data_IF_031271414313
#
_entry.id   IF_031271414313
#
_cell.length_a   1.000
_cell.length_b   1.000
_cell.length_c   1.000
_cell.angle_alpha   90.00
_cell.angle_beta   90.00
_cell.angle_gamma   90.00
#
_symmetry.space_group_name_H-M   'P 1'
#
loop_
_entity.id
_entity.type
_entity.pdbx_description
1 polymer ?
#
# COMPACT_ATOMS: atom_id res chain seq x y z
N UNK A 1 -4.06 -26.90 -5.37
CA UNK A 1 -2.99 -26.19 -5.53
C UNK A 1 -2.42 -25.40 -7.02
N UNK A 2 -2.59 -26.41 -7.39
CA UNK A 2 -1.78 -26.54 -9.44
C UNK A 2 -2.48 -25.02 -10.15
N UNK A 3 -4.21 -25.20 -9.64
CA UNK A 3 -5.04 -24.24 -10.26
C UNK A 3 -4.87 -22.66 -9.98
N UNK A 4 -4.51 -22.50 -8.43
CA UNK A 4 -4.40 -20.68 -8.19
C UNK A 4 -3.02 -20.72 -8.94
N UNK A 5 -1.70 -20.67 -9.07
CA UNK A 5 -0.32 -20.95 -9.17
C UNK A 5 -0.74 -20.45 -10.87
N UNK A 6 -1.33 -21.81 -11.70
CA UNK A 6 -1.68 -20.81 -13.19
C UNK A 6 -2.04 -20.01 -13.22
N UNK A 7 -3.07 -19.97 -12.78
CA UNK A 7 -4.32 -18.59 -12.63
C UNK A 7 -3.24 -17.37 -12.37
N UNK A 8 -2.06 -17.31 -11.66
CA UNK A 8 -1.65 -16.38 -11.01
C UNK A 8 -0.44 -15.63 -12.45
N UNK A 9 0.47 -17.00 -12.77
CA UNK A 9 1.40 -16.77 -13.91
C UNK A 9 0.70 -16.49 -15.36
N UNK A 10 -0.97 -16.68 -15.10
CA UNK A 10 -1.21 -16.46 -16.83
C UNK A 10 -1.66 -15.25 -16.69
N UNK A 11 -2.47 -14.27 -15.60
CA UNK A 11 -2.46 -13.67 -15.01
C UNK A 11 -1.64 -12.52 -15.18
N UNK A 12 -0.62 -12.64 -14.72
CA UNK A 12 0.73 -11.52 -15.04
C UNK A 12 1.22 -11.77 -16.31
N UNK A 13 1.54 -12.86 -16.93
CA UNK A 13 1.66 -12.94 -18.21
C UNK A 13 1.13 -12.06 -19.39
N UNK A 14 -0.70 -12.14 -19.09
CA UNK A 14 -1.47 -11.70 -19.92
C UNK A 14 -1.15 -9.79 -19.87
N UNK A 15 -1.20 -9.62 -18.22
CA UNK A 15 -0.89 -8.22 -17.73
C UNK A 15 0.29 -7.83 -18.34
N UNK A 16 1.26 -8.17 -18.58
CA UNK A 16 2.94 -7.64 -19.09
C UNK A 16 2.67 -7.70 -20.47
N UNK A 17 2.28 -8.51 -21.50
CA UNK A 17 1.34 -8.75 -22.69
C UNK A 17 0.97 -6.89 -23.03
N UNK A 18 -0.44 -6.88 -22.21
CA UNK A 18 -0.97 -6.04 -22.45
C UNK A 18 -0.56 -4.46 -21.87
N UNK A 19 0.57 -4.65 -20.90
CA UNK A 19 1.27 -3.39 -20.94
C UNK A 19 2.00 -2.75 -22.07
N UNK A 20 2.61 -3.89 -22.81
CA UNK A 20 3.78 -3.58 -23.94
C UNK A 20 2.94 -3.43 -25.12
N UNK A 21 1.50 -3.55 -25.42
CA UNK A 21 0.54 -3.48 -26.78
C UNK A 21 0.14 -1.86 -25.66
N UNK A 22 0.04 -1.91 -24.61
CA UNK A 22 -0.60 -0.50 -23.94
C UNK A 22 0.96 0.97 -23.96
N UNK A 23 1.79 0.52 -23.90
CA UNK A 23 3.25 0.97 -24.25
C UNK A 23 3.19 2.00 -25.55
N UNK A 24 2.84 0.69 -26.65
CA UNK A 24 3.21 1.07 -27.87
C UNK A 24 2.13 1.89 -28.66
N UNK A 25 0.85 1.33 -28.15
CA UNK A 25 -0.27 2.67 -28.69
C UNK A 25 -0.32 3.40 -28.08
N UNK A 26 -0.34 4.04 -27.04
CA UNK A 26 -0.17 5.26 -26.31
C UNK A 26 1.29 6.44 -26.96
N UNK A 27 2.60 5.80 -27.16
CA UNK A 27 3.47 5.77 -27.58
C UNK A 27 3.05 6.40 -29.12
N UNK A 28 2.65 5.71 -29.83
CA UNK A 28 2.18 6.33 -31.51
C UNK A 28 1.13 7.18 -31.23
N UNK A 29 0.44 7.07 -30.22
CA UNK A 29 -0.97 8.20 -30.36
C UNK A 29 -0.02 9.51 -30.17
N UNK A 30 0.73 9.51 -28.70
CA UNK A 30 1.50 10.95 -28.67
C UNK A 30 2.71 11.22 -29.95
N UNK A 31 3.04 10.68 -30.95
CA UNK A 31 3.87 10.58 -31.47
C UNK A 31 2.89 11.32 -32.71
N UNK A 32 1.83 10.86 -33.21
CA UNK A 32 0.91 10.96 -33.74
C UNK A 32 0.60 12.95 -33.38
N UNK A 33 0.13 12.96 -32.27
CA UNK A 33 -0.32 14.47 -31.55
C UNK A 33 0.80 15.20 -31.95
N UNK A 34 1.90 14.40 -31.86
CA UNK A 34 3.21 15.90 -32.17
C UNK A 34 2.98 16.15 -33.37
N UNK A 35 2.90 15.14 -34.19
CA UNK A 35 2.81 16.08 -35.86
C UNK A 35 1.34 16.74 -36.02
N UNK A 36 0.87 16.34 -35.34
CA UNK A 36 -0.24 18.03 -35.94
C UNK A 36 -0.06 19.15 -34.95
N UNK A 37 1.14 19.26 -34.20
CA UNK A 37 1.54 19.84 -33.53
C UNK A 37 0.74 20.61 -32.06
N UNK A 38 -0.11 19.11 -31.69
CA UNK A 38 -0.79 19.25 -30.53
C UNK A 38 0.63 18.51 -29.59
N UNK A 39 0.21 18.69 -28.05
CA UNK A 39 0.63 18.16 -26.79
C UNK A 39 0.76 17.13 -26.82
N UNK A 40 1.34 15.86 -25.95
CA UNK A 40 1.15 14.70 -25.13
C UNK A 40 -0.19 14.65 -24.67
N UNK A 41 -1.49 13.87 -25.19
CA UNK A 41 -2.25 13.93 -24.82
C UNK A 41 -2.65 13.08 -23.47
N UNK A 42 -3.18 13.96 -22.10
CA UNK A 42 -2.83 13.41 -20.97
C UNK A 42 -2.74 11.74 -20.69
N UNK A 43 -4.63 11.16 -21.08
CA UNK A 43 -4.56 9.73 -21.32
C UNK A 43 -3.92 8.77 -22.15
N UNK A 44 -2.89 9.36 -22.70
CA UNK A 44 -2.02 8.97 -23.29
C UNK A 44 -0.27 8.77 -22.05
N UNK A 45 -0.49 9.66 -22.21
CA UNK A 45 0.89 9.57 -20.88
C UNK A 45 0.71 9.03 -19.58
N UNK A 46 -0.76 8.91 -19.23
CA UNK A 46 -1.01 8.21 -17.92
C UNK A 46 -0.99 6.59 -18.52
N UNK A 47 -1.61 6.30 -19.34
CA UNK A 47 -1.29 4.88 -20.45
C UNK A 47 0.03 4.47 -20.32
N UNK A 48 1.11 5.30 -20.47
CA UNK A 48 2.60 4.94 -20.56
C UNK A 48 2.98 4.81 -19.39
N UNK A 49 2.79 5.68 -18.15
CA UNK A 49 2.99 5.53 -17.22
C UNK A 49 2.87 4.15 -15.98
N UNK A 50 0.96 3.72 -16.50
CA UNK A 50 0.68 2.70 -15.97
C UNK A 50 1.04 1.54 -16.45
N UNK A 51 1.76 1.24 -17.61
CA UNK A 51 2.17 -0.17 -18.47
C UNK A 51 3.96 -0.04 -17.95
N UNK A 52 4.83 0.83 -18.25
CA UNK A 52 6.04 1.05 -17.33
C UNK A 52 5.87 0.70 -15.75
N UNK A 53 4.82 1.24 -15.18
CA UNK A 53 4.85 0.73 -13.54
C UNK A 53 4.17 -0.85 -13.53
N UNK A 54 3.42 -1.50 -14.31
CA UNK A 54 3.27 -2.69 -14.36
C UNK A 54 4.21 -3.26 -14.80
N UNK A 55 4.94 -2.96 -15.87
CA UNK A 55 6.07 -3.59 -16.13
C UNK A 55 7.49 -3.98 -15.21
N UNK A 56 7.44 -2.67 -14.24
CA UNK A 56 8.59 -2.84 -13.42
C UNK A 56 7.92 -3.40 -11.82
N UNK A 57 7.21 -3.61 -11.87
CA UNK A 57 6.30 -4.44 -10.89
C UNK A 57 5.86 -5.66 -10.90
N UNK A 58 5.12 -5.85 -11.83
CA UNK A 58 5.21 -7.26 -12.06
C UNK A 58 6.13 -7.85 -12.64
N UNK A 59 7.15 -7.80 -13.63
CA UNK A 59 7.83 -8.11 -14.16
C UNK A 59 8.79 -8.81 -13.24
N UNK A 60 9.20 -7.86 -12.51
CA UNK A 60 10.81 -8.78 -11.33
C UNK A 60 9.72 -9.81 -10.36
N UNK A 61 8.35 -9.27 -10.25
CA UNK A 61 8.07 -10.12 -9.12
C UNK A 61 8.07 -11.97 -9.98
N UNK A 62 7.64 -11.41 -11.20
CA UNK A 62 7.32 -12.49 -12.27
C UNK A 62 8.37 -13.36 -12.24
N UNK A 63 9.84 -12.31 -12.72
CA UNK A 63 11.46 -13.21 -12.58
C UNK A 63 11.83 -13.85 -11.19
N UNK A 64 11.46 -12.87 -10.45
CA UNK A 64 12.02 -13.74 -8.85
C UNK A 64 11.44 -15.05 -8.48
N UNK A 65 10.05 -15.19 -8.96
CA UNK A 65 8.94 -16.36 -8.26
C UNK A 65 9.85 -17.61 -9.36
N UNK A 66 10.47 -16.97 -10.50
CA UNK A 66 10.26 -18.56 -11.76
C UNK A 66 12.16 -18.58 -10.98
N UNK A 67 12.84 -18.14 -10.84
CA UNK A 67 14.39 -18.08 -9.85
C UNK A 67 14.44 -18.74 -8.93
N UNK A 68 13.60 -18.01 -8.02
CA UNK A 68 13.97 -18.33 -6.57
C UNK A 68 12.49 -19.08 -5.97
N UNK A 69 12.35 -19.84 -4.84
CA UNK A 69 11.17 -20.15 -3.56
C UNK A 69 11.75 -19.51 -2.96
N UNK A 70 10.73 -19.15 -2.14
CA UNK A 70 10.60 -18.14 -0.52
C UNK A 70 11.04 -16.60 -0.62
N UNK A 71 10.85 -16.19 -1.76
CA UNK A 71 11.31 -14.74 -1.70
C UNK A 71 10.09 -13.85 -1.49
N UNK A 72 10.74 -12.75 -0.52
CA UNK A 72 9.49 -12.14 0.33
C UNK A 72 8.22 -11.73 -0.41
N UNK A 73 9.10 -11.21 -1.59
CA UNK A 73 8.30 -10.59 -2.95
C UNK A 73 7.14 -11.54 -3.38
N UNK A 74 7.27 -12.64 -3.12
CA UNK A 74 5.96 -13.53 -2.72
C UNK A 74 4.92 -13.84 -1.75
N UNK A 75 4.97 -13.21 -0.97
CA UNK A 75 4.16 -13.27 0.10
C UNK A 75 2.73 -12.18 -0.03
N UNK A 76 1.81 -12.91 0.07
CA UNK A 76 0.54 -12.73 -0.48
C UNK A 76 0.18 -11.38 0.28
N UNK A 77 0.69 -10.84 0.93
CA UNK A 77 0.42 -9.31 1.69
C UNK A 77 0.34 -8.41 0.72
N UNK A 78 1.61 -8.51 0.11
CA UNK A 78 2.57 -7.43 -0.42
C UNK A 78 1.94 -7.88 -2.12
N UNK A 79 2.05 -8.90 -2.43
CA UNK A 79 1.26 -8.81 -3.55
C UNK A 79 -0.23 -8.63 -3.78
N UNK A 80 -1.44 -8.74 -2.99
CA UNK A 80 -2.78 -8.36 -2.61
C UNK A 80 -2.53 -6.31 -2.74
N UNK A 81 -1.26 -6.14 -1.81
CA UNK A 81 -1.04 -4.42 -2.07
C UNK A 81 -0.40 -3.68 -3.48
N UNK A 82 0.28 -4.38 -3.75
CA UNK A 82 0.76 -4.14 -5.41
C UNK A 82 -0.17 -3.99 -6.26
N UNK A 83 -0.97 -5.53 -6.54
CA UNK A 83 -2.18 -6.07 -7.46
C UNK A 83 -3.14 -4.65 -7.01
N UNK A 84 -3.24 -4.12 -5.90
CA UNK A 84 -4.47 -3.52 -5.54
C UNK A 84 -4.53 -1.95 -5.82
N UNK A 85 -3.04 -1.47 -5.98
CA UNK A 85 -2.78 -0.28 -6.79
C UNK A 85 -2.91 -0.17 -8.37
N UNK A 86 -2.05 -1.34 -8.83
CA UNK A 86 -2.70 -1.35 -9.85
C UNK A 86 -3.66 -1.59 -10.45
N UNK A 87 -4.48 -2.22 -10.12
CA UNK A 87 -5.95 -2.08 -10.74
C UNK A 87 -6.87 -1.05 -11.17
N UNK A 88 -6.67 0.08 -9.82
CA UNK A 88 -6.91 1.24 -10.00
C UNK A 88 -6.27 1.83 -10.78
N UNK A 89 -5.42 1.79 -10.91
CA UNK A 89 -4.18 2.63 -12.31
C UNK A 89 -4.96 2.25 -13.35
N UNK A 90 -5.10 0.82 -13.68
CA UNK A 90 -5.29 0.27 -15.10
C UNK A 90 -7.26 0.43 -15.10
N UNK A 91 -7.87 0.96 -14.67
CA UNK A 91 -9.37 1.60 -14.03
C UNK A 91 -9.15 3.06 -14.59
N UNK A 92 -8.45 3.86 -13.78
CA UNK A 92 -7.68 5.23 -14.35
C UNK A 92 -7.86 5.11 -15.66
N UNK A 93 -6.67 4.82 -16.02
CA UNK A 93 -6.29 4.68 -17.62
C UNK A 93 -7.56 4.81 -18.27
N UNK A 94 -8.04 3.71 -18.28
CA UNK A 94 -9.28 3.13 -19.53
C UNK A 94 -10.74 4.36 -18.90
N UNK A 95 -11.25 4.61 -18.26
CA UNK A 95 -11.30 5.76 -17.45
C UNK A 95 -11.26 6.97 -18.54
N UNK A 96 -10.17 7.54 -18.04
CA UNK A 96 -9.77 8.51 -18.86
C UNK A 96 -10.00 8.77 -20.41
N UNK A 97 -9.77 7.56 -20.86
CA UNK A 97 -9.79 7.09 -22.02
C UNK A 97 -10.96 7.53 -22.37
N UNK A 98 -12.26 6.83 -22.23
CA UNK A 98 -13.59 6.42 -22.24
C UNK A 98 -13.88 7.86 -22.29
N UNK A 99 -13.86 8.91 -21.44
CA UNK A 99 -14.13 10.43 -21.17
C UNK A 99 -14.22 11.14 -22.43
N UNK A 100 -12.59 11.10 -23.18
CA UNK A 100 -12.70 11.83 -24.36
C UNK A 100 -13.52 10.94 -25.23
N UNK A 101 -13.83 9.79 -25.59
CA UNK A 101 -14.61 9.34 -26.65
C UNK A 101 -16.21 9.50 -26.16
N UNK A 102 -16.29 9.99 -25.11
CA UNK A 102 -17.82 9.79 -24.79
C UNK A 102 -18.21 11.60 -24.73
N UNK A 103 -17.49 12.31 -25.10
CA UNK A 103 -18.02 13.46 -25.55
C UNK A 103 -18.04 14.14 -27.26
N UNK A 104 -18.82 14.81 -27.45
CA UNK A 104 -19.37 15.09 -28.64
C UNK A 104 -18.10 15.63 -29.60
N UNK A 105 -16.81 15.95 -28.97
CA UNK A 105 -15.94 16.26 -29.84
C UNK A 105 -15.18 15.43 -30.88
N UNK A 106 -15.45 14.22 -30.41
CA UNK A 106 -14.80 13.23 -31.50
C UNK A 106 -15.63 11.98 -32.20
N UNK A 107 -16.78 12.40 -32.90
CA UNK A 107 -17.37 11.72 -33.58
C UNK A 107 -16.88 10.67 -34.36
N UNK A 108 -16.50 9.67 -34.27
CA UNK A 108 -15.64 8.79 -34.97
C UNK A 108 -16.35 7.99 -36.02
N UNK A 109 -17.47 8.04 -36.01
CA UNK A 109 -19.18 7.39 -36.04
C UNK A 109 -19.33 8.01 -37.92
N UNK A 110 -19.36 9.56 -37.94
CA UNK A 110 -19.07 10.34 -39.58
C UNK A 110 -18.02 11.03 -39.64
N UNK A 111 -17.99 10.27 -41.31
CA UNK A 111 -16.84 10.82 -42.94
C UNK A 111 -16.63 11.94 -42.51
N UNK A 112 -16.89 12.83 -42.01
CA UNK A 112 -16.99 14.30 -42.08
C UNK A 112 -15.15 15.14 -42.08
N UNK A 113 -14.34 14.52 -42.59
CA UNK A 113 -13.26 14.72 -42.92
C UNK A 113 -12.30 14.03 -42.77
N UNK A 114 -11.30 13.82 -43.42
CA UNK A 114 -9.83 12.85 -43.49
C UNK A 114 -8.93 12.95 -42.08
N UNK A 115 -9.37 13.11 -41.01
CA UNK A 115 -8.83 13.10 -39.89
C UNK A 115 -8.36 11.40 -39.43
N UNK A 116 -7.73 11.33 -39.49
CA UNK A 116 -7.25 9.68 -39.76
C UNK A 116 -7.77 8.74 -38.91
N UNK A 117 -8.67 7.55 -39.84
CA UNK A 117 -9.41 6.94 -38.78
C UNK A 117 -8.34 5.45 -38.00
N UNK A 118 -7.30 6.21 -38.22
CA UNK A 118 -6.22 5.35 -37.26
C UNK A 118 -6.22 6.26 -35.57
N UNK A 119 -6.37 7.05 -35.43
CA UNK A 119 -6.52 7.88 -34.29
C UNK A 119 -7.06 7.36 -33.49
N UNK A 120 -8.84 7.21 -34.14
CA UNK A 120 -9.53 6.71 -33.32
C UNK A 120 -9.65 5.36 -33.16
N UNK A 121 -8.99 4.38 -34.32
CA UNK A 121 -8.77 2.88 -33.11
C UNK A 121 -7.64 2.89 -32.46
N UNK A 122 -6.85 4.04 -32.36
CA UNK A 122 -5.94 4.13 -31.08
C UNK A 122 -6.43 4.58 -29.68
N UNK A 123 -7.47 5.52 -29.29
CA UNK A 123 -8.18 5.39 -28.13
C UNK A 123 -9.32 4.36 -28.04
N UNK A 124 -9.42 3.65 -29.04
CA UNK A 124 -10.74 2.62 -28.47
C UNK A 124 -10.13 1.52 -27.96
N UNK A 125 -8.79 1.19 -28.62
CA UNK A 125 -7.43 0.47 -28.17
C UNK A 125 -7.26 0.58 -26.44
N UNK A 126 -6.58 2.13 -26.56
CA UNK A 126 -6.43 2.29 -24.90
C UNK A 126 -7.69 1.96 -23.71
N UNK A 127 -8.56 2.44 -24.08
CA UNK A 127 -9.89 2.37 -23.82
C UNK A 127 -9.65 0.77 -23.66
N UNK A 128 -10.08 0.01 -24.33
CA UNK A 128 -10.13 -1.32 -24.26
C UNK A 128 -9.26 -2.07 -23.30
N UNK A 129 -8.15 -2.05 -23.50
CA UNK A 129 -6.78 -2.59 -23.18
C UNK A 129 -6.88 -1.73 -21.41
N UNK A 130 -7.48 -0.80 -21.01
CA UNK A 130 -7.50 0.12 -19.71
C UNK A 130 -8.61 -1.55 -18.82
N UNK A 131 -9.98 -0.65 -19.38
CA UNK A 131 -10.53 -2.32 -18.83
C UNK A 131 -10.68 -3.63 -18.88
N UNK A 132 -10.32 -4.10 -19.78
CA UNK A 132 -9.71 -5.38 -20.13
C UNK A 132 -8.61 -6.03 -18.21
N UNK A 133 -7.53 -5.24 -18.67
CA UNK A 133 -6.28 -5.31 -17.85
C UNK A 133 -6.92 -5.09 -16.03
N UNK A 134 -8.11 -4.10 -16.20
CA UNK A 134 -8.29 -3.93 -15.06
C UNK A 134 -9.46 -5.08 -14.17
N UNK A 135 -9.68 -5.65 -15.38
CA UNK A 135 -10.65 -6.37 -14.67
C UNK A 135 -10.00 -7.70 -14.53
N UNK A 136 -8.98 -7.79 -15.47
CA UNK A 136 -8.05 -9.35 -14.93
C UNK A 136 -7.25 -9.14 -13.46
N UNK A 137 -6.84 -7.87 -13.40
CA UNK A 137 -6.45 -7.94 -12.02
C UNK A 137 -7.29 -7.72 -11.02
N UNK A 138 -8.57 -7.18 -11.14
CA UNK A 138 -9.99 -6.75 -9.95
C UNK A 138 -10.05 -8.47 -9.68
N UNK A 139 -9.93 -9.42 -10.32
CA UNK A 139 -10.85 -10.52 -10.39
C UNK A 139 -9.40 -11.32 -9.94
N UNK A 140 -7.90 -11.63 -10.68
CA UNK A 140 -7.47 -11.84 -9.30
C UNK A 140 -6.94 -11.51 -7.97
N UNK A 141 -7.05 -10.36 -7.72
CA UNK A 141 -7.27 -9.57 -6.37
C UNK A 141 -8.32 -10.23 -5.43
N UNK A 142 -9.52 -10.17 -6.09
CA UNK A 142 -10.70 -10.76 -5.18
C UNK A 142 -10.38 -12.36 -5.11
N UNK A 143 -9.91 -13.14 -5.98
CA UNK A 143 -9.83 -14.36 -5.92
C UNK A 143 -9.07 -14.64 -4.52
N UNK A 144 -7.55 -14.33 -4.63
CA UNK A 144 -5.98 -14.57 -3.71
C UNK A 144 -7.28 -13.28 -2.06
N UNK A 145 -8.42 -12.63 -2.00
CA UNK A 145 -8.17 -12.08 -1.35
C UNK A 145 -9.46 -13.34 -0.57
N UNK A 146 -10.11 -13.80 -1.28
CA UNK A 146 -11.46 -14.84 -0.32
C UNK A 146 -10.07 -16.07 -0.08
N UNK A 147 -9.68 -16.73 -0.91
CA UNK A 147 -9.41 -17.68 -0.25
C UNK A 147 -8.17 -17.51 0.85
N UNK A 148 -7.32 -16.22 0.91
CA UNK A 148 -6.35 -15.86 2.34
C UNK A 148 -7.30 -15.98 3.19
N UNK A 149 -8.49 -15.27 3.34
CA UNK A 149 -9.62 -15.22 4.27
C UNK A 149 -10.15 -16.08 5.20
N UNK A 150 -10.49 -17.25 4.02
CA UNK A 150 -10.93 -18.73 4.04
C UNK A 150 -9.82 -19.21 4.91
N UNK A 151 -8.94 -19.54 4.26
CA UNK A 151 -7.31 -19.87 4.91
C UNK A 151 -7.06 -19.28 6.58
N UNK A 152 -7.08 -18.44 6.71
CA UNK A 152 -7.24 -17.48 7.99
C UNK A 152 -8.27 -17.71 8.83
N UNK A 153 -9.51 -17.86 8.73
CA UNK A 153 -10.78 -18.71 9.25
C UNK A 153 -10.51 -19.74 10.00
N UNK A 154 -10.35 -20.40 8.63
CA UNK A 154 -9.93 -22.15 8.82
C UNK A 154 -8.42 -22.24 10.39
N UNK A 155 -7.63 -20.96 10.63
CA UNK A 155 -6.63 -20.87 11.87
C UNK A 155 -5.65 -21.12 11.15
N UNK A 156 -5.03 -20.84 9.95
CA UNK A 156 -4.09 -20.96 9.18
C UNK A 156 -2.85 -19.71 9.30
N UNK A 157 -2.62 -19.36 10.80
CA UNK A 157 -2.50 -17.30 10.58
C UNK A 157 -1.00 -17.11 9.81
N UNK A 158 -0.50 -18.23 9.44
CA UNK A 158 1.20 -17.83 8.37
C UNK A 158 0.55 -17.83 7.10
N UNK A 159 -0.29 -18.03 6.51
CA UNK A 159 -1.36 -17.27 5.66
C UNK A 159 -0.72 -16.15 5.02
N UNK A 160 -0.56 -15.15 5.01
CA UNK A 160 -0.36 -13.48 5.14
C UNK A 160 1.31 -13.43 4.68
N UNK A 161 2.04 -14.55 5.37
CA UNK A 161 3.74 -14.81 5.05
C UNK A 161 3.92 -15.17 4.07
N UNK A 162 2.77 -16.36 3.60
CA UNK A 162 3.05 -17.68 2.79
C UNK A 162 3.35 -17.33 1.17
N UNK A 163 3.73 -18.14 0.66
CA UNK A 163 3.62 -17.85 -0.77
C UNK A 163 2.00 -18.80 -1.48
N UNK A 164 1.74 -17.90 -2.26
CA UNK A 164 0.60 -18.33 -2.86
C UNK A 164 0.69 -20.20 -3.50
N UNK A 165 1.67 -20.31 -3.72
CA UNK A 165 2.50 -21.64 -4.31
C UNK A 165 2.96 -22.58 -2.54
N UNK A 166 3.31 -21.91 -2.05
CA UNK A 166 3.76 -22.69 -0.50
C UNK A 166 2.20 -23.03 0.07
N UNK A 167 1.34 -21.96 0.16
CA UNK A 167 0.20 -21.91 1.13
C UNK A 167 -0.82 -23.09 0.46
N UNK A 168 -1.38 -24.49 1.65
CA UNK A 168 -2.75 -25.25 1.05
C UNK A 168 -3.73 -24.46 1.64
N UNK A 169 -4.93 -23.77 0.75
CA UNK A 169 -5.81 -23.48 0.81
C UNK A 169 -6.83 -24.44 0.92
N UNK A 170 -6.38 -25.92 1.02
CA UNK A 170 -7.63 -26.86 1.31
C UNK A 170 -7.35 -27.89 2.11
N UNK A 171 -6.71 -27.72 2.96
CA UNK A 171 -6.27 -28.09 3.94
C UNK A 171 -6.12 -27.96 4.79
N UNK A 172 -7.62 -27.36 5.83
CA UNK A 172 -8.18 -26.76 7.54
C UNK A 172 -6.96 -27.98 8.01
N UNK A 173 -6.16 -27.25 9.03
CA UNK A 173 -5.10 -28.03 9.80
C UNK A 173 -5.87 -29.31 10.60
N UNK A 174 -5.96 -30.41 10.00
CA UNK A 174 -6.02 -31.53 10.95
C UNK A 174 -4.81 -30.98 11.77
N UNK A 175 -4.57 -31.12 12.73
CA UNK A 175 -3.47 -30.70 13.34
C UNK A 175 -2.72 -32.00 13.71
N UNK A 176 -2.66 -32.89 12.97
CA UNK A 176 -0.88 -33.39 12.70
C UNK A 176 0.40 -32.40 12.80
N UNK A 177 0.47 -31.54 13.71
CA UNK A 177 1.19 -30.85 14.01
C UNK A 177 2.60 -31.44 13.39
N UNK A 178 3.50 -31.85 12.55
CA UNK A 178 5.01 -32.19 12.41
C UNK A 178 5.17 -32.78 13.68
N UNK A 179 4.93 -33.87 13.77
CA UNK A 179 6.47 -34.50 14.74
C UNK A 179 7.79 -33.83 14.61
N UNK A 180 7.75 -33.01 14.90
CA UNK A 180 9.15 -32.05 15.60
C UNK A 180 9.54 -33.68 15.99
N UNK A 181 10.46 -34.75 15.47
CA UNK A 181 11.01 -35.73 16.03
C UNK A 181 11.38 -35.08 17.62
N UNK A 182 10.63 -35.74 18.17
CA UNK A 182 11.41 -35.51 19.71
C UNK A 182 12.44 -36.07 19.70
N UNK A 183 13.25 -35.26 19.61
CA UNK A 183 14.63 -35.59 19.69
C UNK A 183 14.90 -36.20 20.93
N UNK A 184 14.97 -38.10 20.51
CA UNK A 184 14.90 -38.95 21.40
C UNK A 184 15.56 -38.62 22.84
N UNK A 185 14.53 -38.16 23.69
CA UNK A 185 14.87 -37.81 25.04
C UNK A 185 16.53 -38.70 25.56
N UNK A 186 17.79 -37.81 24.77
CA UNK A 186 18.82 -38.63 25.17
C UNK A 186 19.03 -38.93 26.81
N UNK A 187 18.49 -40.30 27.42
CA UNK A 187 18.53 -41.62 28.15
C UNK A 187 20.20 -41.60 28.09
N UNK A 188 20.97 -40.50 27.73
CA UNK A 188 22.62 -40.81 28.51
C UNK A 188 22.15 -40.39 29.78
N UNK A 189 21.77 -41.87 30.20
CA UNK A 189 22.72 -41.99 31.57
C UNK A 189 23.87 -42.08 31.26
N UNK A 190 24.81 -40.60 31.40
CA UNK A 190 25.85 -40.77 31.11
C UNK A 190 26.49 -41.57 32.70
N UNK A 191 27.43 -42.26 31.89
CA UNK A 191 28.16 -43.18 32.82
C UNK A 191 28.71 -42.29 33.37
N UNK A 192 28.82 -42.50 34.80
CA UNK A 192 29.73 -41.60 35.92
C UNK A 192 31.21 -42.14 35.50
N UNK A 193 32.29 -41.52 34.51
CA UNK A 193 32.97 -41.82 34.99
C UNK A 193 34.05 -41.76 36.73
N UNK A 194 34.42 -42.51 37.30
CA UNK A 194 34.76 -42.75 38.37
C UNK A 194 35.66 -40.93 38.55
N UNK A 195 35.33 -39.85 38.75
CA UNK A 195 36.47 -38.86 39.02
C UNK A 195 36.69 -39.36 40.62
N UNK A 196 38.51 -39.16 40.92
CA UNK A 196 38.87 -39.33 41.50
C UNK A 196 38.98 -38.75 42.74
N UNK A 197 39.17 -39.50 44.01
CA UNK A 197 38.84 -39.08 44.85
C UNK A 197 39.18 -37.16 45.42
N UNK A 198 38.31 -36.56 45.61
CA UNK A 198 38.72 -35.14 46.45
C UNK A 198 38.49 -35.11 47.70
N UNK A 199 39.60 -35.22 48.82
CA UNK A 199 39.03 -35.36 50.23
C UNK A 199 38.36 -34.01 51.10
N UNK A 200 37.33 -34.99 51.89
CA UNK A 200 36.47 -34.65 52.17
C UNK A 200 37.06 -33.02 52.84
N UNK A 201 36.16 -31.97 52.67
CA UNK A 201 35.89 -30.98 54.28
C UNK A 201 34.48 -30.69 54.55
N UNK A 202 34.82 -31.33 55.86
CA UNK A 202 33.15 -31.49 56.33
C UNK A 202 32.84 -30.44 57.04
N UNK A 203 31.58 -29.46 56.66
CA UNK A 203 31.25 -28.30 56.68
C UNK A 203 29.52 -29.21 57.60
N UNK A 204 29.53 -29.78 58.82
CA UNK A 204 28.02 -29.78 59.48
C UNK A 204 27.46 -28.39 59.45
N UNK A 205 26.06 -28.64 59.47
CA UNK A 205 24.93 -27.55 59.50
C UNK A 205 23.84 -27.07 59.08
N UNK A 206 22.99 -28.06 59.49
CA UNK A 206 21.55 -27.69 59.16
C UNK A 206 21.33 -25.90 58.72
N UNK A 207 20.76 -25.46 57.57
CA UNK A 207 19.35 -24.82 57.84
C UNK A 207 18.13 -24.67 57.06
N UNK A 208 17.80 -24.97 57.37
CA UNK A 208 16.02 -24.84 56.72
C UNK A 208 15.91 -23.91 55.99
N UNK A 209 15.13 -23.95 55.10
CA UNK A 209 13.83 -22.67 54.41
C UNK A 209 14.56 -21.98 54.02
N UNK A 210 14.60 -22.01 52.10
CA UNK A 210 14.91 -21.13 51.49
C UNK A 210 13.52 -21.38 50.05
N UNK A 211 13.05 -20.58 50.37
CA UNK A 211 11.88 -20.62 49.12
C UNK A 211 12.81 -20.61 47.89
N UNK A 212 12.08 -20.97 46.79
CA UNK A 212 12.34 -20.95 45.39
C UNK A 212 12.40 -19.88 44.63
N UNK A 213 13.10 -19.05 44.77
CA UNK A 213 13.51 -17.84 43.68
C UNK A 213 12.96 -18.08 42.91
N UNK A 214 12.07 -17.84 41.92
CA UNK A 214 11.64 -17.80 40.83
C UNK A 214 12.47 -16.80 40.09
N UNK A 215 13.39 -17.49 39.61
CA UNK A 215 15.08 -16.38 38.72
C UNK A 215 14.59 -16.07 37.68
N UNK A 216 13.50 -14.49 37.87
CA UNK A 216 13.24 -13.81 37.21
C UNK A 216 14.42 -13.94 35.73
N UNK A 217 13.95 -13.87 34.60
CA UNK A 217 14.94 -14.26 33.29
C UNK A 217 15.80 -12.69 32.89
N UNK A 218 17.21 -12.89 33.44
CA UNK A 218 18.07 -11.75 33.03
C UNK A 218 17.21 -10.88 32.35
N UNK A 219 17.00 -9.73 32.40
CA UNK A 219 16.94 -8.68 31.87
C UNK A 219 18.44 -8.09 31.72
N UNK A 220 19.03 -8.25 30.30
CA UNK A 220 20.37 -8.07 29.54
C UNK A 220 19.79 -7.13 29.15
N UNK A 221 20.75 -6.17 29.78
CA UNK A 221 20.86 -4.35 29.55
C UNK A 221 21.17 -4.25 28.14
N UNK A 222 20.04 -4.25 27.03
CA UNK A 222 20.77 -3.96 25.96
C UNK A 222 21.61 -2.54 25.87
N UNK A 223 22.72 -2.43 25.05
CA UNK A 223 23.27 -1.83 25.28
C UNK A 223 22.24 0.04 23.95
N UNK A 224 22.68 1.35 24.66
CA UNK A 224 21.81 2.35 23.72
C UNK A 224 22.50 2.76 22.09
N UNK A 225 23.26 2.33 21.65
CA UNK A 225 23.03 3.19 20.09
C UNK A 225 21.68 3.42 19.34
N UNK A 226 20.50 2.84 19.48
CA UNK A 226 19.22 3.09 18.79
C UNK A 226 18.62 4.45 18.66
N UNK A 227 19.16 5.56 19.46
CA UNK A 227 18.26 6.75 19.45
C UNK A 227 19.23 7.36 18.32
N UNK A 228 20.85 7.44 18.54
CA UNK A 228 21.32 7.89 17.56
C UNK A 228 20.70 7.51 15.63
N UNK A 229 20.86 6.27 15.47
CA UNK A 229 20.61 5.69 14.33
C UNK A 229 18.73 6.18 13.94
N UNK A 230 18.42 6.62 15.19
CA UNK A 230 16.59 6.92 14.77
C UNK A 230 16.64 8.38 14.42
N UNK A 231 17.65 8.74 14.98
CA UNK A 231 18.03 10.45 14.62
C UNK A 231 18.49 10.60 13.79
N UNK A 232 19.33 10.01 13.15
CA UNK A 232 19.97 9.78 11.68
C UNK A 232 18.77 9.72 10.95
N UNK A 233 18.01 8.98 10.82
CA UNK A 233 16.83 8.37 9.78
C UNK A 233 15.75 9.37 9.79
N UNK A 234 15.47 10.21 10.75
CA UNK A 234 14.66 11.17 10.75
C UNK A 234 15.64 12.56 10.43
N UNK A 235 16.64 13.13 10.68
CA UNK A 235 17.54 13.58 10.13
C UNK A 235 17.49 13.43 8.88
N UNK A 236 17.49 12.44 7.99
CA UNK A 236 17.89 12.08 6.53
C UNK A 236 16.66 12.55 5.92
N UNK A 237 15.00 11.65 6.41
CA UNK A 237 13.93 11.97 5.63
C UNK A 237 13.51 13.01 5.90
N UNK A 238 14.28 14.35 6.77
CA UNK A 238 13.87 15.74 6.75
C UNK A 238 14.71 16.36 5.87
N UNK A 239 16.40 15.83 5.76
CA UNK A 239 17.27 16.31 4.35
C UNK A 239 16.59 16.20 3.02
N UNK A 240 16.14 14.64 3.31
CA UNK A 240 15.51 14.43 1.72
C UNK A 240 14.55 15.63 1.43
N UNK A 241 13.65 15.70 2.29
CA UNK A 241 12.42 16.74 2.07
C UNK A 241 12.83 18.15 2.04
N UNK A 242 13.61 18.61 2.57
CA UNK A 242 14.33 19.82 2.58
C UNK A 242 14.73 20.27 1.04
N UNK A 243 15.92 19.07 0.92
CA UNK A 243 16.62 19.18 -0.41
C UNK A 243 15.58 18.83 -1.73
N UNK A 244 13.72 18.63 -1.49
CA UNK A 244 12.79 18.11 -2.38
C UNK A 244 12.58 19.76 -2.37
N UNK A 245 12.37 20.34 -1.69
CA UNK A 245 11.66 21.61 -1.31
C UNK A 245 12.34 22.90 -1.93
N UNK A 246 13.65 22.46 -1.90
CA UNK A 246 14.71 23.82 -1.62
C UNK A 246 14.89 24.03 -3.36
N UNK A 247 14.54 23.35 -4.18
CA UNK A 247 14.02 24.13 -5.14
C UNK A 247 13.09 24.92 -5.68
N UNK A 248 12.03 24.83 -4.72
CA UNK A 248 10.65 25.16 -4.64
C UNK A 248 10.21 27.10 -4.54
N UNK A 249 11.63 27.62 -4.12
CA UNK A 249 11.93 29.20 -3.60
C UNK A 249 10.54 29.77 -4.20
N UNK A 250 10.20 30.02 -5.63
CA UNK A 250 9.07 31.13 -5.89
C UNK A 250 7.32 30.39 -5.02
N UNK A 251 7.46 29.85 -4.01
CA UNK A 251 6.32 29.27 -3.56
C UNK A 251 4.92 30.38 -3.21
N UNK A 252 5.45 31.77 -3.23
CA UNK A 252 4.82 32.64 -3.34
C UNK A 252 4.02 33.13 -4.49
N UNK A 253 3.98 32.73 -5.52
CA UNK A 253 3.39 32.71 -6.95
C UNK A 253 2.76 31.08 -6.66
N UNK A 254 2.98 30.21 -6.01
CA UNK A 254 1.42 28.93 -6.27
C UNK A 254 0.37 29.43 -5.34
N UNK A 255 -0.59 28.96 -6.00
CA UNK A 255 -2.15 29.14 -5.14
C UNK A 255 -2.26 28.01 -3.52
N UNK A 256 -3.03 28.55 -3.21
CA UNK A 256 -2.57 28.00 -1.80
C UNK A 256 -3.27 26.84 -2.03
N UNK A 257 -4.01 26.13 -2.96
CA UNK A 257 -4.11 24.97 -2.81
C UNK A 257 -3.39 23.70 -3.14
N UNK A 258 -2.34 24.47 -4.03
CA UNK A 258 -0.87 23.55 -3.95
C UNK A 258 0.33 23.42 -3.17
N UNK A 259 0.03 24.55 -2.39
CA UNK A 259 0.43 24.14 -1.04
C UNK A 259 0.32 23.36 -0.29
N UNK A 260 -0.94 23.43 0.16
CA UNK A 260 -1.69 22.34 1.06
C UNK A 260 -1.06 20.98 0.45
N UNK A 261 -1.58 20.52 -0.49
CA UNK A 261 -1.03 19.48 -1.44
C UNK A 261 -0.02 18.89 -0.83
N UNK A 262 1.44 20.10 -1.57
CA UNK A 262 2.72 19.62 -1.09
C UNK A 262 2.81 19.19 0.47
N UNK A 263 2.09 20.30 1.08
CA UNK A 263 2.54 19.84 2.35
C UNK A 263 2.08 18.75 3.42
N UNK A 264 0.39 18.59 3.04
CA UNK A 264 -0.02 17.31 2.84
C UNK A 264 0.54 15.74 2.95
N UNK A 265 1.72 15.81 1.51
CA UNK A 265 2.08 14.94 0.73
C UNK A 265 3.15 14.56 1.73
N UNK A 266 4.33 16.25 1.97
CA UNK A 266 5.42 16.26 3.02
C UNK A 266 4.79 15.68 4.52
N UNK A 267 3.92 15.96 4.63
CA UNK A 267 3.76 15.61 6.21
C UNK A 267 3.75 13.81 6.11
N UNK A 268 2.94 13.44 5.34
CA UNK A 268 2.76 11.93 5.01
C UNK A 268 3.72 10.84 4.82
N UNK A 269 5.21 10.90 4.08
CA UNK A 269 6.29 10.57 3.96
C UNK A 269 6.67 11.01 5.17
N UNK A 270 7.15 12.04 5.74
CA UNK A 270 7.49 12.23 7.38
C UNK A 270 7.36 11.64 8.54
N UNK A 271 5.87 10.89 8.07
CA UNK A 271 5.23 10.13 9.32
C UNK A 271 5.19 8.93 8.83
N UNK A 272 4.97 8.65 7.77
CA UNK A 272 5.00 6.81 7.09
C UNK A 272 6.17 6.32 7.12
N UNK A 273 6.89 6.93 6.52
CA UNK A 273 8.17 6.18 5.89
C UNK A 273 8.86 6.05 7.30
N UNK A 274 9.40 6.98 8.45
CA UNK A 274 9.68 6.27 9.93
C UNK A 274 8.92 5.32 10.18
N UNK A 275 7.47 5.50 10.73
CA UNK A 275 7.04 4.65 11.41
C UNK A 275 6.86 3.17 10.89
N UNK A 276 6.97 2.79 9.08
CA UNK A 276 6.89 1.55 8.39
C UNK A 276 8.39 1.34 8.54
N UNK A 277 9.64 2.33 8.74
CA UNK A 277 10.82 1.54 9.03
C UNK A 277 10.73 0.95 10.53
N UNK A 278 10.70 1.64 11.35
CA UNK A 278 10.90 1.37 12.72
C UNK A 278 10.05 0.08 12.85
N UNK A 279 8.91 -0.20 12.46
CA UNK A 279 7.62 -1.40 12.45
C UNK A 279 8.69 -2.53 11.87
N UNK A 280 9.55 -2.34 10.53
CA UNK A 280 10.49 -3.21 9.85
C UNK A 280 11.55 -3.14 10.61
N UNK A 281 12.42 -2.96 11.62
CA UNK A 281 13.22 -3.01 12.22
C UNK A 281 13.23 -3.25 13.59
N UNK A 282 12.27 -3.18 14.54
CA UNK A 282 12.49 -2.84 16.01
C UNK A 282 11.21 -3.68 16.73
N UNK A 283 11.34 -4.62 17.39
CA UNK A 283 10.06 -5.47 18.09
C UNK A 283 10.24 -4.69 18.86
N UNK A 284 8.06 -4.57 19.65
CA UNK A 284 8.56 -3.66 20.64
C UNK A 284 8.26 -2.09 20.89
N UNK A 285 8.58 -1.28 19.69
CA UNK A 285 8.45 0.17 19.64
C UNK A 285 7.36 0.18 19.80
N UNK A 286 7.56 1.67 20.72
CA UNK A 286 6.36 2.59 21.29
C UNK A 286 5.75 2.59 20.18
N UNK A 287 6.64 3.48 19.04
CA UNK A 287 5.70 3.51 17.16
C UNK A 287 4.86 2.76 17.03
N UNK A 288 4.65 1.31 17.07
CA UNK A 288 4.10 0.10 16.51
C UNK A 288 2.92 -0.19 17.18
N UNK A 289 2.41 0.47 18.14
CA UNK A 289 1.08 0.81 18.98
C UNK A 289 -0.10 0.95 17.94
N UNK A 290 -0.90 -0.39 18.06
CA UNK A 290 -2.24 -0.53 17.35
C UNK A 290 -2.74 1.17 17.46
N UNK A 291 -3.15 1.65 18.70
CA UNK A 291 -3.61 3.25 18.65
C UNK A 291 -3.26 4.34 18.34
N UNK A 292 -1.87 4.30 17.99
CA UNK A 292 -0.91 4.91 17.71
C UNK A 292 -0.71 5.08 16.42
N UNK A 293 -0.69 3.91 15.45
CA UNK A 293 -0.86 3.99 13.63
C UNK A 293 -2.45 4.41 13.80
N UNK A 294 -3.19 3.65 14.14
CA UNK A 294 -4.82 4.48 14.05
C UNK A 294 -5.11 5.79 14.36
N UNK A 295 -4.69 6.35 15.11
CA UNK A 295 -4.32 7.65 15.29
C UNK A 295 -3.96 8.60 13.97
N UNK A 296 -2.24 8.07 13.62
CA UNK A 296 -1.64 8.83 12.86
C UNK A 296 -2.23 8.79 11.58
N UNK A 297 -2.81 7.59 10.90
CA UNK A 297 -3.77 7.16 9.45
C UNK A 297 -4.84 7.79 9.75
N UNK A 298 -5.80 7.86 10.62
CA UNK A 298 -6.92 9.01 10.41
C UNK A 298 -6.48 9.81 10.42
N UNK A 299 -5.61 10.39 10.76
CA UNK A 299 -5.49 12.74 11.15
C UNK A 299 -4.66 11.86 9.06
N UNK A 300 -4.06 11.92 8.86
CA UNK A 300 -3.77 11.76 7.70
C UNK A 300 -4.73 11.54 6.24
N UNK A 301 -5.92 11.05 6.94
CA UNK A 301 -6.81 10.21 5.84
C UNK A 301 -7.79 11.89 6.22
N UNK A 302 -7.84 12.12 7.35
CA UNK A 302 -8.40 13.53 7.32
C UNK A 302 -7.90 14.46 6.48
N UNK A 303 -6.56 15.03 6.46
CA UNK A 303 -5.68 15.70 6.17
C UNK A 303 -5.95 15.64 4.24
N UNK A 304 -5.72 13.88 4.06
CA UNK A 304 -6.40 14.37 2.42
C UNK A 304 -7.45 14.34 1.92
N UNK A 305 -8.56 13.61 3.14
CA UNK A 305 -10.05 13.97 2.47
C UNK A 305 -10.01 16.22 2.32
N UNK A 306 -9.69 16.69 3.49
CA UNK A 306 -9.92 18.11 3.73
C UNK A 306 -8.84 18.54 2.29
N UNK A 307 -7.63 18.66 1.68
CA UNK A 307 -6.87 18.77 0.60
C UNK A 307 -7.97 18.73 -0.28
N UNK A 308 -8.66 17.09 -0.53
CA UNK A 308 -9.30 17.16 -1.76
C UNK A 308 -10.85 17.76 -1.42
N UNK A 309 -11.50 18.39 -0.21
CA UNK A 309 -12.63 19.13 -0.57
C UNK A 309 -12.08 20.46 -0.37
N UNK A 310 -11.01 21.30 -0.23
CA UNK A 310 -10.49 22.13 -0.52
C UNK A 310 -10.14 22.39 -2.24
N UNK A 311 -9.63 21.32 -2.66
CA UNK A 311 -9.76 21.55 -4.28
C UNK A 311 -11.31 21.65 -4.73
N UNK A 312 -12.32 21.07 -4.52
CA UNK A 312 -13.54 20.66 -5.03
C UNK A 312 -14.18 22.17 -4.51
N UNK A 313 -14.16 22.88 -3.25
CA UNK A 313 -14.56 24.22 -2.95
C UNK A 313 -14.55 25.40 -4.62
N UNK A 314 -15.52 24.96 -5.44
CA UNK A 314 -15.06 25.99 -6.40
C UNK A 314 -16.08 27.61 -6.17
N UNK A 315 -16.38 27.93 -4.64
CA UNK A 315 -16.37 29.28 -3.88
C UNK A 315 -15.35 30.50 -4.20
N UNK A 316 -14.07 29.94 -4.34
CA UNK A 316 -13.09 30.71 -5.14
C UNK A 316 -12.78 31.20 -6.34
N UNK A 317 -14.18 30.68 -7.37
CA UNK A 317 -13.95 31.45 -9.24
C UNK A 317 -15.16 32.40 -8.59
N UNK A 318 -15.39 33.11 -7.71
CA UNK A 318 -15.86 34.40 -7.81
C UNK A 318 -15.68 35.55 -8.49
N UNK A 319 -13.81 35.45 -8.47
CA UNK A 319 -12.87 35.78 -9.59
C UNK A 319 -12.95 35.96 -10.89
N UNK A 320 -13.85 34.93 -11.42
CA UNK A 320 -13.78 33.98 -12.66
C UNK A 320 -15.28 34.79 -13.49
N UNK A 321 -16.32 33.71 -12.46
CA UNK A 321 -17.41 34.39 -12.46
C UNK A 321 -17.80 36.01 -12.80
N UNK A 322 -17.46 36.99 -12.33
CA UNK A 322 -17.35 38.42 -12.17
C UNK A 322 -16.70 39.00 -13.65
N UNK A 323 -16.08 38.21 -14.37
CA UNK A 323 -16.11 37.71 -16.29
C UNK A 323 -17.16 37.08 -16.58
N UNK A 324 -17.83 37.00 -16.31
CA UNK A 324 -19.20 35.86 -16.96
C UNK A 324 -18.79 34.67 -17.42
N UNK A 325 -17.77 33.74 -16.95
CA UNK A 325 -17.47 32.59 -17.56
C UNK A 325 -17.84 31.34 -16.54
N UNK A 326 -18.13 30.66 -17.72
CA UNK A 326 -19.44 28.99 -17.25
C UNK A 326 -18.38 28.09 -15.78
N UNK A 327 -18.58 27.92 -15.42
CA UNK A 327 -18.48 26.81 -13.60
C UNK A 327 -17.44 25.83 -14.19
N UNK A 328 -17.27 25.66 -15.49
CA UNK A 328 -16.58 24.20 -15.89
C UNK A 328 -15.32 24.78 -17.04
N UNK A 329 -14.47 23.43 -16.48
CA UNK A 329 -13.14 23.67 -17.67
C UNK A 329 -13.56 23.62 -19.25
N UNK A 330 -14.42 22.63 -19.37
CA UNK A 330 -14.60 22.75 -20.57
C UNK A 330 -14.95 24.24 -21.13
N UNK A 331 -15.62 24.54 -20.98
CA UNK A 331 -15.87 26.16 -21.42
C UNK A 331 -14.82 26.92 -21.56
N UNK A 332 -13.68 26.89 -21.24
CA UNK A 332 -12.35 27.03 -21.51
C UNK A 332 -11.83 27.16 -22.93
N UNK A 333 -11.88 26.10 -23.29
CA UNK A 333 -11.30 25.62 -24.74
C UNK A 333 -11.92 26.03 -25.97
N UNK A 334 -13.75 25.94 -25.93
CA UNK A 334 -14.55 26.32 -26.52
C UNK A 334 -14.33 28.31 -26.60
N UNK A 335 -13.72 28.85 -25.52
CA UNK A 335 -13.88 30.25 -25.54
C UNK A 335 -12.16 30.41 -25.79
N UNK A 336 -11.38 29.28 -25.44
CA UNK A 336 -9.83 29.95 -26.52
C UNK A 336 -10.05 29.88 -27.92
N UNK A 337 -10.83 29.24 -28.70
CA UNK A 337 -11.25 29.15 -30.32
C UNK A 337 -11.38 30.22 -30.30
N UNK A 338 -12.69 30.63 -29.49
CA UNK A 338 -13.47 32.03 -30.08
C UNK A 338 -12.74 32.92 -29.57
N UNK A 339 -11.36 33.19 -28.80
CA UNK A 339 -10.48 34.29 -28.96
C UNK A 339 -9.50 34.53 -29.82
N UNK A 340 -8.97 33.17 -30.00
CA UNK A 340 -8.19 32.72 -31.24
C UNK A 340 -8.81 33.15 -32.39
N UNK A 341 -10.07 33.03 -32.85
CA UNK A 341 -10.78 33.08 -33.87
C UNK A 341 -10.92 35.06 -33.95
N UNK A 342 -11.66 35.45 -32.91
CA UNK A 342 -11.49 37.05 -33.09
C UNK A 342 -10.40 37.19 -32.77
N UNK A 343 -9.17 37.60 -32.56
CA UNK A 343 -7.64 37.81 -32.49
C UNK A 343 -7.00 37.90 -34.12
N UNK A 344 -7.74 36.78 -34.86
CA UNK A 344 -7.36 36.48 -35.89
C UNK A 344 -8.09 37.64 -36.60
N UNK A 345 -9.17 38.12 -36.39
CA UNK A 345 -10.11 38.83 -37.42
C UNK A 345 -9.89 40.13 -37.22
N UNK A 346 -9.51 40.84 -36.32
CA UNK A 346 -9.20 42.16 -35.46
C UNK A 346 -7.71 42.06 -34.59
N UNK A 347 -6.56 42.15 -35.43
CA UNK A 347 -5.16 42.39 -35.05
C UNK A 347 -4.85 43.42 -34.25
N UNK A 348 -5.42 44.80 -34.78
CA UNK A 348 -5.04 46.20 -34.09
C UNK A 348 -6.03 46.53 -32.84
N UNK A 349 -7.03 45.87 -32.20
CA UNK A 349 -7.85 46.01 -31.28
C UNK A 349 -6.95 45.09 -30.44
N UNK A 350 -6.44 44.23 -30.78
CA UNK A 350 -6.19 42.88 -29.47
C UNK A 350 -4.95 42.72 -29.04
N UNK A 351 -3.67 43.56 -29.63
CA UNK A 351 -2.32 43.12 -29.84
C UNK A 351 -1.54 42.94 -28.76
N UNK A 352 -2.33 43.79 -27.73
CA UNK A 352 -2.01 43.68 -26.27
C UNK A 352 -2.38 42.20 -25.42
N UNK A 353 -3.17 41.07 -26.14
CA UNK A 353 -3.64 39.69 -25.82
C UNK A 353 -2.80 38.96 -26.26
N UNK A 354 -1.92 39.08 -27.13
CA UNK A 354 -1.25 38.04 -27.62
C UNK A 354 -0.17 37.14 -27.20
N UNK A 355 0.21 37.94 -25.96
CA UNK A 355 1.61 37.86 -25.15
C UNK A 355 0.54 36.99 -24.21
N UNK A 356 -0.53 36.76 -23.31
CA UNK A 356 -1.12 35.51 -23.04
C UNK A 356 -0.67 34.04 -23.27
N UNK A 357 0.05 33.92 -23.31
CA UNK A 357 0.71 32.35 -23.08
C UNK A 357 -0.94 31.28 -22.48
N UNK A 358 -1.78 31.57 -23.16
CA UNK A 358 -3.06 30.54 -23.05
C UNK A 358 -3.10 28.89 -22.83
N UNK A 359 -1.60 28.38 -23.44
CA UNK A 359 -0.72 27.32 -22.81
C UNK A 359 -0.62 27.02 -21.36
N UNK A 360 -0.16 28.13 -20.68
CA UNK A 360 -0.01 27.77 -18.94
C UNK A 360 -1.38 27.77 -18.75
N UNK A 361 -2.66 28.10 -18.57
CA UNK A 361 -3.64 28.16 -18.52
C UNK A 361 -4.33 26.91 -18.58
N UNK A 362 -4.20 26.23 -19.33
CA UNK A 362 -5.05 24.41 -19.95
C UNK A 362 -4.00 23.35 -19.16
N UNK A 363 -3.26 24.14 -18.66
CA UNK A 363 -2.01 22.69 -17.78
C UNK A 363 -2.49 22.92 -16.69
N UNK A 364 -3.05 24.22 -16.02
CA UNK A 364 -3.32 24.77 -14.40
C UNK A 364 -4.70 23.46 -13.97
N UNK A 365 -5.51 23.43 -15.29
CA UNK A 365 -6.67 23.14 -15.35
C UNK A 365 -6.41 21.41 -14.96
N UNK A 366 -5.48 20.87 -15.70
CA UNK A 366 -4.86 19.28 -15.77
C UNK A 366 -4.49 19.00 -14.45
N UNK A 367 -3.73 19.93 -13.93
CA UNK A 367 -2.55 19.58 -12.97
C UNK A 367 -4.04 19.57 -11.73
N UNK A 368 -4.56 20.08 -11.61
CA UNK A 368 -6.26 20.65 -10.18
C UNK A 368 -6.68 19.16 -10.40
N UNK A 369 -7.32 18.70 -11.48
CA UNK A 369 -7.51 17.49 -11.49
C UNK A 369 -6.82 16.24 -10.83
N UNK A 370 -5.71 15.96 -11.89
CA UNK A 370 -4.90 14.75 -10.91
C UNK A 370 -4.64 15.24 -9.80
N UNK A 371 -4.12 16.15 -9.47
CA UNK A 371 -4.08 16.38 -8.06
C UNK A 371 -5.39 16.19 -6.80
N UNK A 372 -6.34 16.28 -7.54
CA UNK A 372 -7.39 15.54 -6.87
C UNK A 372 -7.83 14.33 -7.03
N UNK A 373 -7.75 13.57 -8.32
CA UNK A 373 -7.95 12.60 -8.08
C UNK A 373 -6.66 11.75 -7.16
N UNK A 374 -5.33 11.97 -7.30
CA UNK A 374 -4.28 11.32 -6.61
C UNK A 374 -4.50 12.01 -5.06
N UNK A 375 -5.08 13.01 -4.31
CA UNK A 375 -5.61 12.79 -2.88
C UNK A 375 -6.73 12.24 -2.33
N UNK A 376 -7.76 12.33 -3.07
CA UNK A 376 -8.75 11.10 -3.06
C UNK A 376 -8.29 9.42 -3.11
N UNK A 377 -7.65 9.15 -4.31
CA UNK A 377 -7.07 7.63 -3.71
C UNK A 377 -5.97 7.73 -2.58
N UNK A 378 -5.34 8.43 -2.66
CA UNK A 378 -4.19 8.13 -1.06
C UNK A 378 -5.52 8.22 -0.06
N UNK A 379 -6.29 9.20 -0.06
CA UNK A 379 -7.28 9.10 1.26
C UNK A 379 -8.11 8.12 1.28
N UNK A 380 -8.29 6.90 0.48
CA UNK A 380 -9.08 5.78 0.44
C UNK A 380 -7.93 4.54 0.53
N UNK A 381 -6.85 4.73 0.16
CA UNK A 381 -5.83 3.49 1.24
C UNK A 381 -5.69 4.18 2.77
N UNK A 382 -5.25 5.20 2.92
CA UNK A 382 -5.36 5.52 4.28
C UNK A 382 -6.45 5.34 5.31
N UNK A 383 -7.26 5.09 4.75
CA UNK A 383 -9.02 4.97 5.01
C UNK A 383 -9.24 3.72 4.84
N UNK A 384 -8.66 2.44 4.07
CA UNK A 384 -9.00 1.17 4.07
C UNK A 384 -7.52 0.67 5.13
N UNK A 385 -6.68 1.31 4.77
CA UNK A 385 -5.87 0.79 6.21
C UNK A 385 -6.33 0.72 7.28
N UNK A 386 -6.58 2.01 7.94
CA UNK A 386 -7.13 2.31 9.31
C UNK A 386 -8.61 1.45 9.45
N UNK A 387 -9.57 1.32 8.68
CA UNK A 387 -10.66 0.81 8.41
C UNK A 387 -10.17 -0.66 9.35
N UNK A 388 -9.53 -1.40 8.49
CA UNK A 388 -8.81 -2.92 8.75
C UNK A 388 -7.74 -2.88 10.27
N UNK A 389 -7.55 -1.96 10.39
CA UNK A 389 -6.65 -2.01 11.55
C UNK A 389 -7.61 -1.95 12.67
N UNK A 390 -8.82 -1.15 12.53
CA UNK A 390 -10.24 -1.54 13.61
C UNK A 390 -11.09 -2.18 13.78
N UNK A 391 -11.03 -2.95 12.77
CA UNK A 391 -11.64 -4.16 12.63
C UNK A 391 -10.91 -5.05 13.23
N UNK A 392 -9.58 -5.40 12.94
CA UNK A 392 -8.87 -6.63 14.13
C UNK A 392 -8.32 -6.10 14.95
N UNK A 393 -8.68 -5.16 15.34
CA UNK A 393 -8.82 -4.53 16.75
C UNK A 393 -9.98 -5.15 17.69
N UNK A 394 -10.95 -4.27 16.90
CA UNK A 394 -12.36 -4.59 17.46
C UNK A 394 -12.53 -6.72 17.77
N UNK A 395 -12.44 -7.14 16.79
CA UNK A 395 -12.48 -8.75 17.03
C UNK A 395 -11.56 -8.89 18.15
N UNK A 396 -10.51 -8.46 18.55
CA UNK A 396 -9.83 -9.73 19.23
C UNK A 396 -10.04 -8.65 20.61
N UNK A 397 -10.70 -7.26 20.54
CA UNK A 397 -11.25 -7.11 21.80
C UNK A 397 -12.37 -7.72 22.42
N UNK A 398 -13.07 -8.13 21.04
CA UNK A 398 -14.03 -8.77 21.74
C UNK A 398 -14.20 -10.62 21.75
N UNK A 399 -12.78 -10.74 21.61
CA UNK A 399 -12.25 -12.23 22.73
C UNK A 399 -11.93 -12.25 23.86
N UNK A 400 -11.81 -10.68 24.28
CA UNK A 400 -10.93 -10.45 25.81
C UNK A 400 -9.54 -10.33 25.94
N UNK A 401 -8.95 -10.26 24.36
CA UNK A 401 -7.66 -9.48 24.95
C UNK A 401 -7.79 -8.10 25.13
N UNK A 402 -7.93 -7.04 26.64
CA UNK A 402 -7.87 -6.13 26.92
C UNK A 402 -6.81 -5.37 26.53
N UNK A 403 -5.17 -5.79 26.56
CA UNK A 403 -4.18 -5.17 25.84
C UNK A 403 -3.86 -5.01 24.79
N UNK A 404 -4.87 -5.43 23.49
CA UNK A 404 -5.00 -5.18 21.90
C UNK A 404 -4.01 -3.95 21.75
N UNK A 405 -4.87 -2.47 22.27
CA UNK A 405 -4.26 -1.02 22.53
C UNK A 405 -3.00 -0.48 22.76
N UNK A 406 -2.45 -1.55 23.39
CA UNK A 406 -1.30 -1.52 24.17
C UNK A 406 -0.09 -3.05 23.58
N UNK A 407 -0.94 -3.23 22.71
CA UNK A 407 0.58 -4.16 22.04
C UNK A 407 0.70 -3.84 20.51
N UNK A 408 1.71 -4.08 19.84
CA UNK A 408 1.98 -3.95 18.68
C UNK A 408 1.61 -5.00 17.59
N UNK A 409 1.14 -4.14 16.79
CA UNK A 409 0.09 -4.79 15.25
C UNK A 409 0.90 -6.46 15.14
N UNK A 410 2.37 -6.41 14.96
CA UNK A 410 3.09 -7.57 15.05
C UNK A 410 3.09 -8.33 16.13
N UNK A 411 3.45 -8.29 17.47
CA UNK A 411 2.94 -9.65 18.64
C UNK A 411 1.74 -9.58 19.05
N UNK A 412 0.64 -8.92 18.34
CA UNK A 412 -1.03 -9.04 18.41
C UNK A 412 -0.98 -10.62 17.90
N UNK A 413 -1.16 -11.78 18.89
CA UNK A 413 -1.79 -12.72 17.89
C UNK A 413 -3.20 -12.61 17.88
N UNK A 414 -4.03 -11.85 17.17
CA UNK A 414 -5.29 -11.67 16.78
C UNK A 414 -6.32 -12.61 16.95
N UNK A 415 -5.54 -13.51 16.91
CA UNK A 415 -6.35 -14.95 16.42
C UNK A 415 -5.90 -16.12 17.40
N UNK A 416 -5.08 -15.64 18.86
CA UNK A 416 -4.37 -17.27 18.94
C UNK A 416 -5.80 -16.58 20.12
N UNK A 417 -6.61 -18.01 20.16
CA UNK A 417 -7.57 -18.70 21.32
C UNK A 417 -7.17 -18.73 22.46
N UNK A 418 -7.15 -17.88 23.60
CA UNK A 418 -6.91 -18.30 24.97
C UNK A 418 -7.64 -19.64 24.97
N UNK A 419 -7.14 -20.89 24.77
CA UNK A 419 -7.86 -22.39 25.45
C UNK A 419 -7.11 -21.46 27.08
N UNK A 420 -8.65 -21.24 27.73
CA UNK A 420 -9.20 -21.49 29.23
C UNK A 420 -8.37 -23.09 29.18
N UNK A 421 -7.11 -22.78 30.05
CA UNK A 421 -6.82 -24.60 29.99
C UNK A 421 -6.95 -24.17 31.45
N UNK A 422 -8.36 -24.90 31.73
CA UNK A 422 -8.85 -25.35 32.94
C UNK A 422 -7.89 -26.02 33.59
N UNK A 423 -7.06 -25.65 33.60
CA UNK A 423 -6.34 -26.47 35.15
C UNK A 423 -7.41 -26.83 36.21
N UNK A 424 -8.04 -28.15 35.71
CA UNK A 424 -8.79 -28.92 36.71
C UNK A 424 -7.91 -28.70 37.71
N UNK A 425 -7.32 -28.31 38.65
CA UNK A 425 -6.90 -28.63 40.06
C UNK A 425 -7.45 -29.80 40.45
N UNK A 426 -6.65 -31.35 39.95
CA UNK A 426 -7.11 -32.21 40.56
C UNK A 426 -6.52 -32.07 41.98
N UNK A 427 -7.62 -32.31 42.86
CA UNK A 427 -7.27 -32.64 44.27
C UNK A 427 -6.47 -33.74 44.18
N UNK A 428 -5.06 -33.54 44.46
CA UNK A 428 -4.62 -34.77 45.13
C UNK A 428 -5.12 -35.04 46.59
N UNK A 429 -5.58 -35.80 46.27
CA UNK A 429 -6.45 -36.80 47.42
C UNK A 429 -5.43 -37.38 48.37
N UNK A 430 -5.24 -36.70 49.81
CA UNK A 430 -4.52 -37.24 50.77
C UNK A 430 -4.63 -38.71 50.53
N UNK A 431 -3.02 -39.21 50.20
CA UNK A 431 -2.97 -40.59 50.78
C UNK A 431 -3.06 -40.41 52.15
N UNK A 432 -4.10 -41.82 53.22
CA UNK A 432 -3.47 -41.63 54.00
C UNK A 432 -2.37 -42.84 54.99
N UNK A 433 -1.69 -42.13 56.07
CA UNK A 433 -0.31 -43.07 56.36
C UNK A 433 -0.45 -43.55 57.03
N UNK A 434 -0.28 -44.58 56.27
CA UNK A 434 -0.49 -46.24 56.67
C UNK A 434 1.01 -46.92 57.80
N UNK A 435 1.00 -46.74 59.04
CA UNK A 435 1.45 -47.61 60.09
C UNK A 435 2.74 -47.94 59.94
N UNK A 436 3.44 -47.50 60.46
CA UNK A 436 4.56 -48.44 61.12
C UNK A 436 3.86 -49.74 61.95
N UNK A 437 4.81 -50.70 61.56
CA UNK A 437 5.40 -52.25 62.24
C UNK A 437 7.01 -51.91 62.38
#
# INVERSE_FOLDING_TARGET
MAILWNVRFVSFAVTLLFSVIMLGVSGGLISEAAKLGGGAPNYAVLGVVVALLSMITIGPMLAIDLIRRGAITSWIVIELSVLGVLWILWLSAGASAADVTDGITIDCGNEIGSIDNNICHLYQAIEAFGFITWLILLGYWITLLVFTVRAHIQGNMTVWQGTVRDTDFSNGSTGNGPDMPMTPASTGVEKLQPYASVPAVAHTGLESNTLSSFSSPDQRSYPRPVTTVLWALFGLSAILFCSFLWPLRPLSLLPSWAIYSVVVGGLSLIFLIPMVTIDLIRRGALTSLIIVDLIVTSVLSILWLADAALITDQNNLKFLKSFGYSDTCSGLDEFIDLVEEAIVSEPAIYGGLADIDFSQISSLCRQKEAIQAMSFLAWLFLMGYAITLLCAALVARNRGNTEIWSSTVRDTRFLERHEVVNVSIEHSEELPVGKQY
#
